data_IF_770461147066
#
_entry.id   IF_770461147066
#
_cell.length_a   1.000
_cell.length_b   1.000
_cell.length_c   1.000
_cell.angle_alpha   90.00
_cell.angle_beta   90.00
_cell.angle_gamma   90.00
#
_symmetry.space_group_name_H-M   'P 1'
#
loop_
_entity.id
_entity.type
_entity.pdbx_description
1 polymer ?
#
# COMPACT_ATOMS: atom_id res chain seq x y z
N UNK A 1 9.40 -13.31 16.36
CA UNK A 1 8.62 -13.89 15.97
C UNK A 1 8.45 -15.72 15.90
N UNK A 2 7.76 -16.07 16.18
CA UNK A 2 7.88 -17.81 15.86
C UNK A 2 6.27 -18.86 15.57
N UNK A 3 6.45 -19.78 15.07
CA UNK A 3 5.55 -20.29 15.08
C UNK A 3 4.13 -20.34 14.01
N UNK A 4 4.90 -19.67 13.04
CA UNK A 4 3.78 -19.26 12.04
C UNK A 4 3.95 -20.32 10.47
N UNK A 5 3.08 -20.35 9.63
CA UNK A 5 3.30 -20.64 8.58
C UNK A 5 3.71 -19.85 7.53
N UNK A 6 4.47 -20.52 6.28
CA UNK A 6 4.77 -19.66 5.31
C UNK A 6 3.88 -20.03 4.12
N UNK A 7 2.78 -19.02 3.13
CA UNK A 7 2.17 -19.66 2.19
C UNK A 7 2.91 -19.02 1.01
N UNK A 8 2.22 -18.78 -0.34
CA UNK A 8 2.45 -18.22 -1.49
C UNK A 8 1.50 -16.85 -1.25
N UNK A 9 1.86 -15.76 -1.77
CA UNK A 9 1.48 -14.31 -1.83
C UNK A 9 0.67 -14.10 -3.15
N UNK A 10 -0.36 -14.22 -3.02
CA UNK A 10 -1.15 -14.75 -4.60
C UNK A 10 -2.71 -13.46 -4.31
N UNK A 11 -3.41 -13.22 -5.31
CA UNK A 11 -4.47 -12.22 -5.51
C UNK A 11 -4.05 -10.86 -5.93
N UNK A 12 -4.74 -9.73 -6.06
CA UNK A 12 -4.72 -8.21 -5.79
C UNK A 12 -4.19 -7.70 -4.47
N UNK A 13 -4.02 -6.37 -4.87
CA UNK A 13 -3.21 -5.93 -3.93
C UNK A 13 -2.70 -6.31 -3.17
N UNK A 14 -1.63 -6.80 -3.42
CA UNK A 14 -0.46 -7.21 -2.31
C UNK A 14 0.53 -5.72 -1.97
N UNK A 15 0.63 -6.19 -0.97
CA UNK A 15 1.99 -4.66 -0.11
C UNK A 15 3.23 -5.15 -0.35
N UNK A 16 3.53 -6.05 -0.61
CA UNK A 16 5.14 -6.25 -1.09
C UNK A 16 5.26 -7.13 -2.16
N UNK A 17 6.42 -6.98 -2.81
CA UNK A 17 7.10 -7.97 -4.25
C UNK A 17 7.60 -9.42 -3.26
N UNK A 18 7.11 -9.74 -1.77
CA UNK A 18 8.00 -11.14 -1.59
C UNK A 18 6.93 -12.11 -1.68
N UNK A 19 7.36 -13.10 -2.44
CA UNK A 19 6.96 -14.04 -3.28
C UNK A 19 6.02 -15.28 -2.10
N UNK A 20 5.97 -14.77 -0.91
CA UNK A 20 5.41 -15.58 0.49
C UNK A 20 5.30 -14.87 1.44
N UNK A 21 3.88 -14.77 2.15
CA UNK A 21 3.17 -13.91 3.12
C UNK A 21 3.42 -15.24 4.66
N UNK A 22 3.18 -14.59 5.70
CA UNK A 22 3.07 -15.30 7.32
C UNK A 22 1.54 -15.36 7.47
N UNK A 23 1.41 -16.62 7.52
CA UNK A 23 0.20 -17.24 7.86
C UNK A 23 0.06 -17.60 9.34
N UNK A 24 -1.00 -16.51 10.65
CA UNK A 24 -0.75 -16.97 12.11
C UNK A 24 -1.37 -17.86 11.54
N UNK A 25 -0.99 -19.14 12.93
CA UNK A 25 -1.92 -20.11 13.79
C UNK A 25 -1.78 -19.68 15.26
N UNK A 26 -2.78 -20.87 15.76
CA UNK A 26 -2.46 -20.46 16.92
C UNK A 26 -1.29 -20.67 18.12
N UNK A 27 -0.81 -21.68 17.36
CA UNK A 27 0.91 -21.45 18.04
C UNK A 27 1.47 -20.58 18.37
N UNK A 28 1.31 -19.36 16.91
CA UNK A 28 2.15 -18.34 16.50
C UNK A 28 2.50 -17.69 18.34
N UNK A 29 4.07 -17.66 18.29
CA UNK A 29 4.46 -16.45 18.92
C UNK A 29 4.86 -14.81 18.94
N UNK A 30 4.41 -13.85 19.48
CA UNK A 30 4.89 -12.43 19.02
C UNK A 30 5.54 -12.12 20.61
N UNK A 31 6.88 -11.55 20.03
CA UNK A 31 6.98 -10.50 21.13
C UNK A 31 7.61 -9.44 21.15
N UNK A 32 7.04 -8.35 21.87
CA UNK A 32 7.97 -6.98 21.61
C UNK A 32 9.61 -6.93 21.34
N UNK A 33 9.81 -6.19 20.56
CA UNK A 33 11.47 -5.99 20.35
C UNK A 33 11.47 -4.64 19.85
N UNK A 34 12.94 -3.77 20.64
CA UNK A 34 13.23 -2.88 20.54
C UNK A 34 14.51 -3.03 19.43
N UNK A 35 14.37 -2.42 18.09
CA UNK A 35 15.12 -2.56 16.99
C UNK A 35 15.12 -1.73 16.30
N UNK A 36 16.06 -0.90 16.39
CA UNK A 36 16.70 0.60 15.96
C UNK A 36 16.97 0.47 13.93
N UNK A 37 17.27 -0.79 14.01
CA UNK A 37 17.53 -1.43 12.11
C UNK A 37 16.71 -1.18 11.73
N UNK A 38 15.28 -1.68 12.28
CA UNK A 38 13.77 -1.57 11.50
C UNK A 38 13.35 -0.25 10.77
N UNK A 39 13.19 -0.06 9.91
CA UNK A 39 12.37 0.96 9.78
C UNK A 39 11.21 1.52 10.06
N UNK A 40 10.81 2.55 10.13
CA UNK A 40 9.78 2.91 11.38
C UNK A 40 8.15 2.92 10.54
N UNK A 41 8.46 3.17 9.34
CA UNK A 41 7.16 3.16 8.47
C UNK A 41 7.15 2.12 7.44
N UNK A 42 8.32 1.55 7.01
CA UNK A 42 8.42 0.19 6.17
C UNK A 42 8.29 0.66 4.51
N UNK A 43 8.34 2.29 4.33
CA UNK A 43 7.88 2.51 2.59
C UNK A 43 8.62 1.99 1.69
N UNK A 44 8.14 1.54 0.64
CA UNK A 44 8.89 1.12 -0.79
C UNK A 44 8.41 2.52 -1.77
N UNK A 45 8.87 4.12 -1.50
CA UNK A 45 8.69 4.40 -2.48
C UNK A 45 8.58 4.53 -3.86
N UNK A 46 7.37 5.04 -4.69
CA UNK A 46 7.77 4.74 -5.80
C UNK A 46 7.65 5.95 -6.84
N UNK A 47 7.98 6.24 -7.63
CA UNK A 47 8.09 7.72 -8.33
C UNK A 47 6.74 7.57 -9.13
N UNK A 48 5.80 8.72 -9.56
CA UNK A 48 4.48 9.09 -10.22
C UNK A 48 5.18 8.26 -11.76
N UNK A 49 6.05 8.70 -12.82
CA UNK A 49 6.59 7.84 -13.53
C UNK A 49 6.42 6.21 -13.62
N UNK A 50 7.28 5.87 -12.59
CA UNK A 50 6.88 3.83 -12.31
C UNK A 50 5.41 3.24 -12.17
N UNK A 51 4.40 4.34 -11.28
CA UNK A 51 2.95 3.87 -11.23
C UNK A 51 2.42 3.81 -12.54
N UNK A 52 2.39 5.29 -13.36
CA UNK A 52 2.32 5.51 -14.52
C UNK A 52 2.37 4.54 -15.47
N UNK A 53 3.48 4.04 -15.63
CA UNK A 53 3.77 3.08 -16.15
C UNK A 53 3.64 1.79 -15.90
N UNK A 54 3.03 1.16 -14.99
CA UNK A 54 2.12 0.10 -14.25
C UNK A 54 0.97 0.10 -15.32
N UNK A 55 0.49 -1.78 -15.72
CA UNK A 55 -0.47 -2.12 -16.67
C UNK A 55 -1.60 -2.00 -15.58
N UNK A 56 -3.24 -1.72 -16.57
CA UNK A 56 -4.01 -1.82 -15.79
C UNK A 56 -4.36 -2.81 -14.91
N UNK A 57 -3.88 -4.09 -14.99
CA UNK A 57 -3.87 -5.24 -14.02
C UNK A 57 -2.81 -5.13 -12.94
N UNK A 58 -1.95 -4.59 -12.67
CA UNK A 58 -0.95 -4.65 -11.45
C UNK A 58 -1.49 -4.96 -10.44
N UNK A 59 -1.05 -5.98 -9.68
CA UNK A 59 -1.59 -6.40 -8.87
C UNK A 59 -1.00 -6.21 -7.56
N UNK A 60 0.25 -5.25 -7.62
CA UNK A 60 0.55 -4.57 -6.05
C UNK A 60 0.11 -3.56 -5.88
N UNK A 61 0.44 -3.01 -5.01
CA UNK A 61 0.18 -1.41 -3.77
C UNK A 61 1.32 -1.15 -3.76
N UNK A 62 1.48 0.65 -3.94
CA UNK A 62 2.20 1.38 -4.17
C UNK A 62 2.33 2.28 -3.22
N UNK A 63 3.57 2.65 -2.41
CA UNK A 63 3.88 3.86 -1.73
C UNK A 63 4.55 5.26 -2.83
N UNK A 64 3.63 6.26 -2.58
CA UNK A 64 4.06 7.01 -3.43
C UNK A 64 4.26 8.54 -2.64
N UNK A 65 5.48 9.58 -2.58
CA UNK A 65 5.57 10.79 -1.75
C UNK A 65 5.88 11.57 -3.39
N UNK A 66 4.81 12.66 -2.93
CA UNK A 66 5.25 14.02 -4.24
C UNK A 66 4.79 15.50 -3.23
N UNK A 67 4.93 16.56 -4.06
CA UNK A 67 4.27 17.90 -3.87
C UNK A 67 2.95 18.03 -4.25
N UNK A 68 1.97 18.43 -3.40
CA UNK A 68 1.04 18.57 -3.67
C UNK A 68 0.42 19.80 -4.43
N UNK A 69 0.34 19.65 -5.59
CA UNK A 69 0.08 20.51 -6.55
C UNK A 69 -1.42 21.48 -6.87
N UNK A 70 -1.98 20.44 -6.65
CA UNK A 70 -3.47 20.94 -6.56
C UNK A 70 -4.44 19.99 -5.64
N UNK A 71 -5.57 20.45 -5.65
CA UNK A 71 -6.59 20.13 -4.76
C UNK A 71 -7.70 20.51 -5.53
N UNK A 72 -8.87 19.58 -5.82
CA UNK A 72 -10.37 19.67 -6.05
C UNK A 72 -11.10 20.29 -5.10
N UNK A 73 -12.21 20.98 -5.23
CA UNK A 73 -12.91 20.74 -4.14
C UNK A 73 -13.95 19.86 -4.00
N UNK A 74 -14.21 19.53 -3.00
CA UNK A 74 -15.46 17.75 -2.80
C UNK A 74 -16.35 18.06 -3.85
N UNK A 75 -16.11 16.50 -4.01
CA UNK A 75 -17.46 16.43 -4.46
C UNK A 75 -18.42 14.96 -4.18
N UNK A 76 -19.82 14.96 -4.43
CA UNK A 76 -20.50 13.96 -3.89
C UNK A 76 -21.04 12.84 -5.23
N UNK A 77 -20.56 11.79 -5.10
CA UNK A 77 -21.38 10.91 -6.32
C UNK A 77 -21.86 9.57 -5.86
N UNK A 78 -22.92 9.20 -6.35
CA UNK A 78 -24.03 8.49 -5.99
C UNK A 78 -23.40 7.10 -7.24
N UNK A 79 -23.15 5.80 -6.02
CA UNK A 79 -22.42 4.90 -6.61
C UNK A 79 -22.90 3.32 -5.74
N UNK A 80 -23.59 2.76 -6.48
CA UNK A 80 -24.05 1.14 -5.93
C UNK A 80 -24.87 1.89 -4.99
N UNK A 81 -25.91 3.20 -5.00
CA UNK A 81 -26.75 3.58 -4.30
C UNK A 81 -26.03 3.65 -2.78
N UNK A 82 -24.71 4.67 -3.02
CA UNK A 82 -24.50 5.10 -1.83
C UNK A 82 -23.75 6.27 -2.23
N UNK A 83 -24.55 6.89 -1.35
CA UNK A 83 -23.22 8.65 -1.41
C UNK A 83 -22.31 8.69 -0.94
N UNK A 84 -20.90 9.02 -1.88
CA UNK A 84 -19.43 8.74 -1.51
C UNK A 84 -19.14 10.49 -2.10
N UNK A 85 -18.33 10.99 -1.14
CA UNK A 85 -17.56 12.40 -1.32
C UNK A 85 -16.45 11.97 -1.56
N UNK A 86 -15.77 12.73 -2.56
CA UNK A 86 -14.43 12.41 -3.27
C UNK A 86 -13.75 13.69 -3.38
N UNK A 87 -12.72 13.63 -3.50
CA UNK A 87 -11.37 15.01 -3.46
C UNK A 87 -10.63 14.61 -4.41
N UNK A 88 -10.19 15.27 -5.14
CA UNK A 88 -9.08 14.94 -5.78
C UNK A 88 -7.99 15.81 -5.49
N UNK A 89 -6.58 15.06 -5.81
CA UNK A 89 -4.99 15.40 -5.27
C UNK A 89 -4.29 15.44 -6.40
N UNK A 90 -3.78 16.35 -6.66
CA UNK A 90 -2.70 16.70 -7.93
C UNK A 90 -1.15 16.88 -7.28
N UNK A 91 -0.60 15.15 -7.29
CA UNK A 91 0.68 15.23 -6.95
C UNK A 91 1.81 15.43 -7.88
N UNK A 92 2.80 15.83 -7.75
CA UNK A 92 4.03 15.70 -8.57
C UNK A 92 5.49 15.42 -7.84
N UNK A 93 6.03 14.49 -8.36
CA UNK A 93 7.15 14.19 -7.93
C UNK A 93 9.24 14.89 -8.80
N UNK A 94 9.01 15.78 -9.60
CA UNK A 94 9.94 16.41 -10.20
C UNK A 94 9.47 17.97 -9.80
N UNK A 95 10.55 18.48 -9.27
CA UNK A 95 11.42 19.99 -8.84
C UNK A 95 10.77 20.71 -10.63
#
# INVERSE_FOLDING_TARGET
MSHFTVISSIGSYRTSLHPCRLLFRMKTKVQPSVNLIIPHYGLSLNTIGEVCAHYADYEYLVDVIGLLAGLSIDREYLKDGKVTKITVLELTDHT
#
